data_IF_941151035253
#
_entry.id   IF_941151035253
#
_cell.length_a   1.000
_cell.length_b   1.000
_cell.length_c   1.000
_cell.angle_alpha   90.00
_cell.angle_beta   90.00
_cell.angle_gamma   90.00
#
_symmetry.space_group_name_H-M   'P 1'
#
loop_
_entity.id
_entity.type
_entity.pdbx_description
1 polymer ?
#
# COMPACT_ATOMS: atom_id res chain seq x y z
N UNK A 1 37.77 -6.91 7.06
CA UNK A 1 36.95 -5.62 8.12
C UNK A 1 36.54 -4.48 6.90
N UNK A 2 37.33 -3.94 6.00
CA UNK A 2 36.26 -2.96 5.42
C UNK A 2 35.62 -2.98 4.58
N UNK A 3 35.07 -4.48 3.87
CA UNK A 3 34.42 -4.78 3.19
C UNK A 3 32.77 -4.85 4.28
N UNK A 4 32.65 -4.89 4.60
CA UNK A 4 31.10 -5.25 5.56
C UNK A 4 30.62 -4.07 5.95
N UNK A 5 31.85 -2.71 5.74
CA UNK A 5 30.66 -1.53 6.40
C UNK A 5 30.09 -1.56 4.75
N UNK A 6 30.71 -1.28 3.92
CA UNK A 6 30.04 -1.15 2.66
C UNK A 6 28.82 -1.59 2.25
N UNK A 7 28.40 -2.74 2.53
CA UNK A 7 27.52 -3.58 2.60
C UNK A 7 26.54 -3.11 3.50
N UNK A 8 26.29 -2.05 5.21
CA UNK A 8 26.13 -1.62 5.77
C UNK A 8 25.28 -0.11 5.80
N UNK A 9 26.68 0.47 4.51
CA UNK A 9 25.62 1.87 4.30
C UNK A 9 25.04 1.56 3.17
N UNK A 10 24.97 0.46 1.95
CA UNK A 10 24.07 0.50 1.04
C UNK A 10 22.69 -0.25 1.45
N UNK A 11 22.28 -0.43 2.65
CA UNK A 11 21.31 -1.20 3.51
C UNK A 11 20.12 0.09 3.91
N UNK A 12 21.24 1.13 4.81
CA UNK A 12 20.79 2.24 5.16
C UNK A 12 19.96 3.52 3.79
N UNK A 13 21.10 3.32 2.65
CA UNK A 13 20.37 4.47 1.75
C UNK A 13 19.61 3.63 1.35
N UNK A 14 19.15 2.62 1.13
CA UNK A 14 18.45 2.09 -0.25
C UNK A 14 17.02 2.31 0.75
N UNK A 15 16.63 2.40 1.63
CA UNK A 15 15.32 2.70 2.72
C UNK A 15 14.87 4.04 2.82
N UNK A 16 16.10 5.33 2.53
CA UNK A 16 15.88 6.53 2.42
C UNK A 16 15.01 6.99 1.14
N UNK A 17 16.01 6.37 -0.05
CA UNK A 17 15.84 6.89 -1.58
C UNK A 17 14.11 6.43 -1.81
N UNK A 18 13.16 5.58 -1.44
CA UNK A 18 11.61 5.36 -1.39
C UNK A 18 10.91 6.19 -0.98
N UNK A 19 11.42 7.07 0.26
CA UNK A 19 9.85 8.02 1.05
C UNK A 19 10.19 9.16 0.39
N UNK A 20 10.67 9.54 -0.67
CA UNK A 20 10.64 11.12 -0.99
C UNK A 20 10.67 11.62 -2.21
N UNK A 21 9.62 11.46 -2.73
CA UNK A 21 8.88 11.88 -4.29
C UNK A 21 7.68 12.95 -3.84
N UNK A 22 7.56 13.78 -3.91
CA UNK A 22 6.66 14.59 -4.36
C UNK A 22 6.93 16.38 -4.77
N UNK A 23 6.26 16.27 -5.91
CA UNK A 23 7.12 17.55 -6.92
C UNK A 23 6.52 18.96 -5.99
N UNK A 24 7.13 20.00 -6.24
CA UNK A 24 6.52 21.64 -6.08
C UNK A 24 7.87 22.28 -6.86
N UNK A 25 6.89 23.66 -7.55
CA UNK A 25 7.47 24.10 -8.72
C UNK A 25 7.89 25.54 -8.12
N UNK A 26 8.66 26.21 -8.70
CA UNK A 26 8.83 27.89 -8.95
C UNK A 26 10.35 28.36 -8.28
N UNK A 27 11.12 29.25 -9.05
CA UNK A 27 11.24 30.21 -10.03
C UNK A 27 12.07 30.84 -9.56
N UNK A 28 13.33 31.30 -10.01
CA UNK A 28 13.47 32.98 -10.55
C UNK A 28 15.58 32.94 -10.81
N UNK A 29 15.91 32.47 -11.71
CA UNK A 29 16.38 34.06 -12.17
C UNK A 29 18.22 34.59 -11.48
N UNK A 30 18.98 34.56 -11.64
CA UNK A 30 19.50 35.79 -12.54
C UNK A 30 20.97 34.87 -13.45
N UNK A 31 21.29 34.81 -14.67
CA UNK A 31 22.09 34.90 -16.00
C UNK A 31 21.95 35.63 -16.46
N UNK A 32 23.03 36.57 -17.02
CA UNK A 32 23.89 36.68 -18.13
C UNK A 32 24.90 37.44 -18.63
N UNK A 33 25.94 38.02 -19.43
CA UNK A 33 26.57 37.30 -20.57
C UNK A 33 28.06 37.12 -20.68
N UNK A 34 28.78 36.59 -21.42
CA UNK A 34 29.24 37.16 -22.58
C UNK A 34 29.83 35.79 -23.82
N UNK A 35 29.75 35.77 -24.76
CA UNK A 35 29.85 35.19 -25.82
C UNK A 35 31.22 35.10 -26.90
N UNK A 36 31.59 34.34 -27.34
CA UNK A 36 32.10 33.61 -28.74
C UNK A 36 33.61 34.50 -29.76
N UNK A 37 33.94 33.58 -30.25
CA UNK A 37 35.46 33.28 -31.22
C UNK A 37 36.52 33.28 -31.04
N UNK A 38 37.39 32.16 -31.30
CA UNK A 38 37.51 31.25 -32.48
C UNK A 38 38.85 31.72 -32.87
N UNK A 39 39.40 30.66 -33.37
CA UNK A 39 40.87 30.44 -33.91
C UNK A 39 42.25 31.51 -34.42
N UNK A 40 43.34 30.95 -34.06
CA UNK A 40 44.02 30.74 -34.95
C UNK A 40 45.67 30.44 -34.71
N UNK A 41 46.53 29.03 -34.85
CA UNK A 41 47.45 28.78 -35.35
C UNK A 41 49.31 29.41 -34.47
N UNK A 42 50.21 28.53 -34.46
CA UNK A 42 51.18 28.49 -34.61
C UNK A 42 52.59 29.22 -33.79
N UNK A 43 53.15 28.48 -33.09
CA UNK A 43 54.52 29.15 -32.79
C UNK A 43 55.67 28.30 -32.58
N UNK A 44 56.69 28.27 -33.11
CA UNK A 44 57.90 27.44 -33.86
C UNK A 44 59.03 27.65 -32.70
N UNK A 45 60.23 26.96 -32.74
CA UNK A 45 61.87 26.88 -32.76
C UNK A 45 62.41 27.44 -31.48
N UNK A 46 63.38 26.89 -30.59
CA UNK A 46 64.48 26.43 -31.16
C UNK A 46 65.20 25.52 -30.36
N UNK A 47 66.20 24.88 -30.19
CA UNK A 47 67.80 25.25 -30.14
C UNK A 47 68.75 23.95 -30.89
N UNK A 48 69.42 24.76 -31.90
CA UNK A 48 70.27 24.32 -33.14
C UNK A 48 72.15 23.77 -32.25
N UNK A 49 73.15 23.14 -33.03
CA UNK A 49 74.33 23.12 -33.11
C UNK A 49 75.34 21.99 -32.64
N UNK A 50 76.21 21.63 -33.45
CA UNK A 50 76.83 21.37 -34.32
C UNK A 50 77.69 20.19 -34.42
N UNK A 51 78.31 19.76 -35.64
CA UNK A 51 79.56 19.35 -36.25
C UNK A 51 79.75 18.25 -36.45
N UNK A 52 80.24 17.06 -37.15
CA UNK A 52 80.86 16.22 -37.22
C UNK A 52 82.08 16.15 -37.35
N UNK A 53 83.11 15.12 -36.94
CA UNK A 53 84.39 14.84 -37.64
C UNK A 53 84.47 13.24 -37.52
N UNK A 54 85.39 12.40 -37.93
CA UNK A 54 85.36 10.71 -38.02
C UNK A 54 86.46 9.92 -37.11
N UNK A 55 86.01 9.07 -37.65
CA UNK A 55 86.67 7.59 -37.24
C UNK A 55 86.60 7.24 -35.77
N UNK A 56 85.97 5.70 -35.91
CA UNK A 56 86.13 4.84 -34.76
C UNK A 56 85.02 3.82 -34.21
N UNK A 57 85.06 2.83 -34.70
CA UNK A 57 84.14 1.54 -34.16
C UNK A 57 82.71 2.15 -34.51
N UNK A 58 82.45 0.66 -35.58
CA UNK A 58 81.14 0.26 -35.90
C UNK A 58 80.54 -0.77 -34.22
N UNK A 59 80.20 -0.22 -33.74
CA UNK A 59 79.11 -1.13 -32.49
C UNK A 59 77.65 -1.00 -33.31
N UNK A 60 77.51 -2.47 -33.86
CA UNK A 60 76.30 -2.94 -34.44
C UNK A 60 75.14 -3.07 -33.36
N UNK A 61 74.88 -1.77 -32.98
CA UNK A 61 73.70 -2.17 -31.48
C UNK A 61 72.64 -2.26 -33.14
N UNK A 62 71.87 -3.36 -33.05
CA UNK A 62 70.89 -3.60 -33.46
C UNK A 62 69.54 -3.18 -32.45
N UNK A 63 69.32 -2.10 -32.95
CA UNK A 63 67.98 -1.27 -31.84
C UNK A 63 67.16 -2.35 -32.02
N UNK A 64 66.91 -2.82 -31.36
CA UNK A 64 65.70 -4.01 -30.67
C UNK A 64 64.53 -3.24 -30.73
N UNK A 65 63.77 -3.10 -31.75
CA UNK A 65 62.59 -2.72 -31.62
C UNK A 65 61.51 -3.33 -30.66
N UNK A 66 61.35 -2.91 -29.65
CA UNK A 66 61.15 -3.52 -28.96
C UNK A 66 59.20 -3.28 -29.09
N UNK A 67 58.32 -4.39 -29.70
CA UNK A 67 57.13 -4.14 -30.50
C UNK A 67 56.22 -3.33 -29.43
N UNK A 68 55.93 -2.88 -29.88
CA UNK A 68 54.94 -1.63 -28.76
C UNK A 68 54.14 -2.86 -28.03
N UNK A 69 53.86 -2.19 -27.01
CA UNK A 69 52.71 -2.90 -25.73
C UNK A 69 51.33 -3.42 -26.53
N UNK A 70 50.89 -2.61 -27.46
CA UNK A 70 49.85 -2.90 -28.17
C UNK A 70 49.84 -4.20 -29.09
N UNK A 71 51.06 -4.28 -29.93
CA UNK A 71 51.33 -5.42 -30.56
C UNK A 71 51.24 -7.30 -29.99
N UNK A 72 52.13 -7.34 -28.30
CA UNK A 72 51.94 -7.84 -27.35
C UNK A 72 50.43 -8.15 -26.95
N UNK A 73 49.83 -7.28 -27.00
CA UNK A 73 47.97 -7.15 -26.74
C UNK A 73 47.17 -7.97 -27.63
N UNK A 74 47.86 -7.50 -29.12
CA UNK A 74 46.70 -8.10 -30.02
C UNK A 74 47.36 -9.39 -30.88
N UNK A 75 48.18 -9.67 -30.56
CA UNK A 75 48.64 -11.15 -30.85
C UNK A 75 48.54 -12.12 -29.74
N UNK A 76 48.07 -11.82 -28.61
CA UNK A 76 47.99 -12.59 -27.10
C UNK A 76 46.42 -13.98 -27.61
N UNK A 77 46.24 -14.04 -28.71
CA UNK A 77 44.90 -14.89 -29.07
C UNK A 77 44.79 -15.13 -30.31
N UNK A 78 46.30 -16.29 -30.28
CA UNK A 78 46.24 -16.44 -32.00
C UNK A 78 44.86 -17.94 -32.67
N UNK A 79 44.21 -18.53 -31.82
CA UNK A 79 43.29 -18.79 -31.77
C UNK A 79 41.94 -18.82 -30.68
N UNK A 80 41.39 -18.42 -30.97
CA UNK A 80 39.80 -18.71 -30.64
C UNK A 80 39.68 -20.03 -29.84
N UNK A 81 39.57 -20.34 -28.42
CA UNK A 81 38.95 -21.04 -28.19
C UNK A 81 37.86 -22.33 -28.45
N UNK A 82 37.11 -23.11 -28.57
CA UNK A 82 35.81 -24.17 -28.53
C UNK A 82 34.51 -23.57 -28.43
N UNK A 83 33.21 -23.10 -28.82
CA UNK A 83 32.70 -22.79 -27.86
C UNK A 83 32.46 -23.38 -26.21
N UNK A 84 32.36 -22.82 -25.07
CA UNK A 84 32.09 -23.47 -24.04
C UNK A 84 30.62 -24.70 -23.99
N UNK A 85 30.84 -25.36 -23.08
CA UNK A 85 30.06 -25.79 -22.62
C UNK A 85 28.28 -25.15 -22.75
N UNK A 86 27.34 -25.90 -22.65
CA UNK A 86 25.69 -25.60 -22.67
C UNK A 86 25.64 -24.60 -21.57
N UNK A 87 26.09 -25.07 -20.08
CA UNK A 87 26.13 -24.61 -19.25
C UNK A 87 26.67 -23.04 -18.70
N UNK A 88 27.67 -22.99 -19.47
CA UNK A 88 28.21 -21.18 -19.65
C UNK A 88 27.38 -20.51 -20.51
N UNK A 89 26.54 -21.13 -21.78
CA UNK A 89 26.06 -20.51 -22.76
C UNK A 89 23.78 -20.05 -21.80
N UNK A 90 24.07 -20.98 -20.82
CA UNK A 90 22.88 -20.78 -19.92
C UNK A 90 22.54 -20.13 -19.26
N UNK A 91 24.32 -19.92 -18.41
CA UNK A 91 24.68 -19.21 -17.52
C UNK A 91 24.42 -17.15 -17.98
N UNK A 92 25.04 -17.27 -19.43
CA UNK A 92 25.07 -16.23 -19.96
C UNK A 92 23.53 -15.88 -20.10
N UNK A 93 22.78 -16.09 -20.41
CA UNK A 93 21.43 -16.26 -20.84
C UNK A 93 20.50 -15.58 -19.84
N UNK A 94 20.57 -16.27 -18.75
CA UNK A 94 20.21 -16.05 -17.48
C UNK A 94 20.52 -14.74 -16.81
N UNK A 95 21.98 -14.29 -17.68
CA UNK A 95 22.03 -12.59 -16.98
C UNK A 95 21.65 -11.99 -17.40
N UNK A 96 21.52 -12.44 -18.72
CA UNK A 96 20.81 -11.08 -19.69
C UNK A 96 19.83 -10.94 -19.27
N UNK A 97 18.72 -12.13 -19.27
CA UNK A 97 17.16 -12.01 -18.31
C UNK A 97 17.25 -11.40 -17.26
N UNK A 98 18.57 -10.99 -16.52
CA UNK A 98 18.09 -10.61 -15.19
C UNK A 98 18.41 -9.01 -15.51
N UNK A 99 19.27 -8.42 -16.38
CA UNK A 99 19.31 -7.46 -17.12
C UNK A 99 17.99 -6.65 -17.27
N UNK A 100 17.24 -7.08 -18.28
CA UNK A 100 16.52 -6.95 -19.03
C UNK A 100 14.96 -6.96 -17.82
N UNK A 101 15.05 -7.23 -16.46
CA UNK A 101 14.43 -7.32 -15.42
C UNK A 101 13.89 -5.31 -15.52
N UNK A 102 12.11 -5.82 -15.37
CA UNK A 102 11.00 -3.88 -15.33
C UNK A 102 11.04 -3.61 -13.97
N UNK A 103 11.68 -2.43 -13.78
CA UNK A 103 11.47 -1.18 -12.68
C UNK A 103 10.01 -1.68 -11.67
N UNK A 104 9.84 -3.09 -11.07
CA UNK A 104 8.64 -3.19 -10.58
C UNK A 104 8.95 -4.19 -9.26
N UNK A 105 8.18 -3.85 -8.09
CA UNK A 105 8.45 -4.82 -7.24
C UNK A 105 8.89 -6.11 -7.54
N UNK A 106 7.72 -6.45 -8.25
CA UNK A 106 7.37 -8.17 -8.79
C UNK A 106 9.23 -8.43 -10.08
N UNK A 107 9.33 -7.43 -10.55
CA UNK A 107 10.42 -7.29 -11.59
C UNK A 107 11.67 -7.12 -10.70
N UNK A 108 12.16 -6.77 -9.15
CA UNK A 108 13.16 -7.20 -8.56
C UNK A 108 13.19 -8.23 -8.29
N UNK A 109 12.21 -8.81 -7.82
CA UNK A 109 12.59 -10.44 -7.21
C UNK A 109 12.80 -11.07 -8.38
N UNK A 110 12.34 -11.25 -9.73
CA UNK A 110 12.31 -11.77 -10.68
C UNK A 110 14.09 -11.48 -11.27
N UNK A 111 14.85 -10.62 -11.28
CA UNK A 111 16.23 -10.02 -10.77
C UNK A 111 16.71 -11.34 -9.95
N UNK A 112 16.62 -11.01 -9.01
CA UNK A 112 17.20 -11.99 -7.89
C UNK A 112 17.22 -13.57 -8.11
N UNK A 113 16.50 -13.67 -8.99
CA UNK A 113 15.75 -15.18 -9.18
C UNK A 113 16.91 -15.87 -10.52
N UNK A 114 16.50 -14.94 -11.60
CA UNK A 114 17.70 -14.99 -12.92
C UNK A 114 19.04 -14.77 -12.04
N UNK A 115 19.53 -14.19 -11.17
CA UNK A 115 21.14 -14.29 -10.85
C UNK A 115 21.35 -15.67 -10.30
N UNK A 116 20.50 -16.12 -9.00
CA UNK A 116 20.69 -17.58 -8.46
C UNK A 116 20.83 -18.38 -9.69
N UNK A 117 20.18 -18.29 -10.26
CA UNK A 117 20.04 -19.61 -11.99
C UNK A 117 21.15 -19.17 -12.56
N UNK A 118 21.71 -18.29 -12.99
CA UNK A 118 22.50 -17.71 -14.00
C UNK A 118 24.12 -18.46 -12.84
N UNK A 119 24.17 -17.42 -11.66
CA UNK A 119 25.47 -18.41 -10.76
C UNK A 119 25.72 -19.74 -10.69
N UNK A 120 24.14 -20.30 -10.35
CA UNK A 120 23.96 -21.87 -10.41
C UNK A 120 25.08 -22.46 -11.88
N UNK A 121 24.00 -22.10 -12.54
CA UNK A 121 24.93 -22.97 -14.21
C UNK A 121 26.38 -22.29 -14.37
N UNK A 122 26.93 -21.35 -13.96
CA UNK A 122 28.22 -20.70 -13.91
C UNK A 122 29.15 -21.61 -12.78
N UNK A 123 28.42 -21.76 -11.60
CA UNK A 123 28.96 -22.51 -11.04
C UNK A 123 29.41 -23.97 -11.36
N UNK A 124 27.92 -25.04 -11.47
CA UNK A 124 28.23 -25.92 -12.37
C UNK A 124 29.18 -25.93 -13.45
N UNK A 125 29.45 -25.21 -14.48
CA UNK A 125 30.18 -25.11 -15.29
C UNK A 125 31.96 -25.14 -14.88
N UNK A 126 32.35 -24.28 -13.92
CA UNK A 126 33.23 -24.24 -13.23
C UNK A 126 33.18 -25.50 -12.47
N UNK A 127 32.84 -26.17 -11.94
CA UNK A 127 33.05 -27.26 -11.28
C UNK A 127 32.76 -28.66 -12.34
N UNK A 128 32.24 -28.82 -13.29
CA UNK A 128 32.19 -30.03 -13.72
C UNK A 128 33.25 -29.88 -15.07
N UNK A 129 33.52 -28.66 -15.99
CA UNK A 129 34.57 -28.61 -17.00
C UNK A 129 35.94 -28.16 -16.92
N UNK A 130 35.76 -27.38 -16.03
CA UNK A 130 37.34 -26.49 -15.51
C UNK A 130 38.00 -26.75 -14.49
N UNK A 131 37.28 -27.51 -13.62
CA UNK A 131 37.24 -27.46 -12.46
C UNK A 131 37.98 -26.58 -10.95
N UNK A 132 37.56 -25.84 -11.18
CA UNK A 132 38.00 -24.33 -11.09
C UNK A 132 36.90 -23.73 -9.56
N UNK A 133 38.26 -24.35 -8.97
CA UNK A 133 37.85 -23.81 -7.37
C UNK A 133 37.29 -22.41 -7.23
N UNK A 134 37.86 -22.02 -6.85
CA UNK A 134 37.96 -20.38 -6.76
C UNK A 134 36.59 -19.82 -7.47
N UNK A 135 36.19 -20.02 -8.75
CA UNK A 135 34.97 -20.02 -9.87
C UNK A 135 34.18 -20.38 -9.33
N UNK A 136 34.08 -21.73 -8.47
CA UNK A 136 32.71 -22.36 -7.58
C UNK A 136 32.31 -21.46 -5.84
N UNK A 137 33.58 -21.48 -5.94
CA UNK A 137 33.26 -20.43 -4.51
C UNK A 137 32.87 -18.56 -4.47
N UNK A 138 33.50 -18.13 -5.74
CA UNK A 138 32.25 -16.95 -5.82
C UNK A 138 31.21 -17.26 -6.94
N UNK A 139 30.68 -18.00 -7.17
CA UNK A 139 29.60 -18.06 -7.84
C UNK A 139 28.53 -18.82 -6.98
N UNK A 140 29.11 -19.44 -5.46
CA UNK A 140 28.32 -19.77 -4.10
C UNK A 140 28.25 -18.41 -3.45
N UNK A 141 29.36 -17.75 -3.31
CA UNK A 141 28.85 -16.42 -2.51
C UNK A 141 27.72 -15.50 -3.12
N UNK A 142 27.98 -15.08 -4.39
CA UNK A 142 26.66 -14.82 -5.22
C UNK A 142 25.87 -15.22 -5.31
N UNK A 143 24.95 -16.79 -5.16
CA UNK A 143 24.18 -17.28 -5.02
C UNK A 143 23.59 -16.92 -3.02
N UNK A 144 23.90 -17.27 -2.39
CA UNK A 144 23.49 -16.73 -0.89
C UNK A 144 23.74 -15.28 -0.97
N UNK A 145 24.04 -14.68 -1.44
CA UNK A 145 23.69 -13.43 -1.42
C UNK A 145 22.54 -12.82 -2.02
N UNK A 146 22.76 -13.16 -3.36
CA UNK A 146 21.04 -13.11 -3.96
C UNK A 146 20.03 -13.78 -3.43
N UNK A 147 20.52 -15.11 -2.32
CA UNK A 147 19.16 -15.17 -2.02
C UNK A 147 18.76 -15.02 -0.51
N UNK A 148 19.63 -13.89 0.29
CA UNK A 148 19.28 -13.10 1.27
C UNK A 148 18.20 -12.01 0.76
N UNK A 149 18.85 -11.31 -0.73
CA UNK A 149 17.73 -10.25 -0.95
C UNK A 149 16.52 -10.68 -1.59
N UNK A 150 16.63 -11.82 -2.36
CA UNK A 150 15.60 -12.34 -2.60
C UNK A 150 14.43 -12.51 -1.63
N UNK A 151 15.34 -13.07 -0.51
CA UNK A 151 13.98 -13.52 0.82
C UNK A 151 13.84 -12.34 1.29
N UNK A 152 14.45 -11.06 1.47
CA UNK A 152 14.17 -10.07 2.23
C UNK A 152 12.90 -9.33 0.96
N UNK A 153 13.06 -9.02 -0.10
CA UNK A 153 12.02 -8.99 -0.98
C UNK A 153 10.82 -9.67 -0.90
N UNK A 154 11.01 -10.57 -0.58
CA UNK A 154 9.96 -11.54 -0.63
C UNK A 154 8.99 -11.65 0.68
N UNK A 155 9.78 -11.10 1.77
CA UNK A 155 8.96 -10.88 2.89
C UNK A 155 8.13 -9.47 2.97
N UNK A 156 9.08 -9.02 2.23
CA UNK A 156 8.49 -7.09 1.89
C UNK A 156 7.50 -7.19 1.12
N UNK A 157 7.19 -8.36 -0.12
CA UNK A 157 6.31 -8.60 -0.84
C UNK A 157 4.79 -9.49 -0.32
N UNK A 158 5.24 -9.94 0.98
CA UNK A 158 4.42 -10.64 1.43
C UNK A 158 2.57 -9.90 1.65
N UNK A 159 1.46 -10.32 0.73
CA UNK A 159 0.51 -9.33 0.81
C UNK A 159 -0.09 -9.95 2.77
N UNK A 160 0.17 -8.43 3.34
CA UNK A 160 -1.15 -8.66 4.56
C UNK A 160 -2.32 -9.36 4.29
N UNK A 161 -2.47 -10.87 5.17
CA UNK A 161 -3.71 -11.79 5.25
C UNK A 161 -4.44 -10.85 6.22
N UNK A 162 -5.04 -9.87 6.13
CA UNK A 162 -6.34 -9.25 7.23
C UNK A 162 -7.03 -10.79 7.11
N UNK A 163 -7.72 -10.58 9.13
CA UNK A 163 -8.86 -10.82 9.30
C UNK A 163 -10.03 -11.24 7.93
N UNK A 164 -10.65 -12.16 8.49
CA UNK A 164 -11.45 -12.36 6.70
C UNK A 164 -12.82 -11.14 7.25
N UNK A 165 -13.21 -10.91 8.38
CA UNK A 165 -14.24 -9.15 8.83
C UNK A 165 -13.36 -8.09 8.32
N UNK A 166 -11.74 -7.81 8.25
CA UNK A 166 -11.62 -6.97 8.47
C UNK A 166 -11.14 -6.77 6.33
N UNK A 167 -11.05 -8.16 6.12
CA UNK A 167 -10.96 -8.07 4.42
C UNK A 167 -12.19 -7.71 3.57
N UNK A 168 -13.14 -8.23 4.71
CA UNK A 168 -15.01 -7.90 3.70
C UNK A 168 -14.87 -6.43 4.06
N UNK A 169 -14.88 -5.83 5.29
CA UNK A 169 -14.79 -4.32 5.65
C UNK A 169 -13.73 -3.36 4.26
N UNK A 170 -12.53 -3.84 4.23
CA UNK A 170 -11.64 -3.43 3.18
C UNK A 170 -12.20 -3.65 1.77
N UNK A 171 -13.08 -4.57 1.21
CA UNK A 171 -13.19 -5.19 -0.32
C UNK A 171 -14.84 -4.03 -0.42
N UNK A 172 -15.69 -3.67 0.66
CA UNK A 172 -16.47 -3.36 0.48
C UNK A 172 -16.72 -1.62 0.39
N UNK A 173 -15.74 -1.19 1.86
CA UNK A 173 -15.48 0.20 2.09
C UNK A 173 -14.81 1.12 1.18
N UNK A 174 -13.33 0.53 0.97
CA UNK A 174 -12.16 0.86 0.48
C UNK A 174 -11.49 0.76 -0.78
N UNK A 175 -11.77 -0.67 -1.08
CA UNK A 175 -11.74 -0.46 -2.45
C UNK A 175 -12.31 -0.13 -3.87
N UNK A 176 -13.61 0.29 -3.41
CA UNK A 176 -13.97 0.85 -4.27
C UNK A 176 -13.45 2.48 -4.77
N UNK A 177 -12.74 3.20 -3.49
CA UNK A 177 -12.44 4.29 -3.90
C UNK A 177 -11.05 4.04 -3.93
N UNK A 178 -10.65 2.98 -4.88
CA UNK A 178 -9.08 2.68 -4.64
C UNK A 178 -8.00 2.77 -3.75
N UNK A 179 -8.12 2.29 -2.63
CA UNK A 179 -7.60 2.73 -1.29
C UNK A 179 -6.31 0.84 -1.75
N UNK A 180 -4.90 1.65 -1.64
CA UNK A 180 -4.19 0.08 -1.94
C UNK A 180 -4.20 -0.09 -0.35
N UNK A 181 -4.36 -1.60 -0.48
CA UNK A 181 -3.84 -2.20 0.53
C UNK A 181 -2.83 -1.96 1.54
N UNK A 182 -1.38 -1.25 0.90
CA UNK A 182 -0.40 -0.96 1.54
C UNK A 182 -1.11 0.81 2.47
N UNK A 183 -1.92 1.23 1.56
CA UNK A 183 -2.77 2.47 2.80
C UNK A 183 -3.74 2.05 4.30
N UNK A 184 -3.88 0.81 3.27
CA UNK A 184 -5.01 0.18 4.76
C UNK A 184 -4.55 -0.18 5.59
N UNK A 185 -3.55 -0.96 5.73
CA UNK A 185 -2.42 -1.43 6.43
C UNK A 185 -1.89 -0.03 7.67
N UNK A 186 -1.82 1.03 6.94
CA UNK A 186 -1.37 1.73 7.81
C UNK A 186 -2.13 2.37 8.84
N UNK A 187 -3.59 2.29 8.42
CA UNK A 187 -4.79 2.75 8.72
C UNK A 187 -5.01 1.56 9.83
N UNK A 188 -4.92 0.85 9.77
CA UNK A 188 -4.59 -1.00 11.05
C UNK A 188 -3.76 -0.64 11.78
N UNK A 189 -3.03 -0.09 11.54
CA UNK A 189 -1.33 0.06 12.49
C UNK A 189 -2.19 0.88 13.51
N UNK A 190 -2.83 1.82 13.49
CA UNK A 190 -3.25 2.63 14.31
C UNK A 190 -4.56 2.35 15.24
N UNK A 191 -4.63 1.31 14.95
CA UNK A 191 -6.16 0.34 15.52
C UNK A 191 -5.42 0.01 17.58
N UNK A 192 -6.72 0.68 18.36
CA UNK A 192 -6.45 0.53 18.97
C UNK A 192 -6.77 -1.04 19.87
N UNK A 193 -7.50 -1.54 19.19
CA UNK A 193 -8.50 -3.24 19.43
C UNK A 193 -9.53 -3.37 18.86
N UNK A 194 -9.62 -4.31 18.67
CA UNK A 194 -10.41 -5.22 18.26
C UNK A 194 -11.74 -5.50 19.57
N UNK A 195 -12.63 -5.24 19.82
CA UNK A 195 -13.71 -5.25 21.13
C UNK A 195 -14.69 -6.24 20.58
N UNK A 196 -14.46 -7.48 21.26
CA UNK A 196 -15.63 -8.34 21.36
C UNK A 196 -17.25 -8.31 21.91
N UNK A 197 -18.36 -7.65 21.59
CA UNK A 197 -19.22 -7.41 22.71
C UNK A 197 -20.70 -8.94 22.99
N UNK A 198 -20.39 -9.08 23.61
CA UNK A 198 -22.01 -10.07 23.83
C UNK A 198 -23.18 -9.88 23.85
N UNK A 199 -24.43 -10.55 23.44
CA UNK A 199 -25.48 -9.90 23.39
C UNK A 199 -25.79 -9.02 24.42
N UNK A 200 -26.50 -7.93 24.23
CA UNK A 200 -26.78 -7.15 25.02
C UNK A 200 -25.78 -6.35 26.26
N UNK A 201 -24.56 -6.54 25.74
CA UNK A 201 -23.30 -5.95 25.94
C UNK A 201 -23.32 -4.03 25.80
N UNK A 202 -22.96 -3.39 26.71
CA UNK A 202 -22.87 -2.36 26.26
C UNK A 202 -21.61 -1.25 26.03
N UNK A 203 -21.71 -0.77 24.44
CA UNK A 203 -20.40 -0.49 23.83
C UNK A 203 -20.08 0.70 24.46
N UNK A 204 -20.80 2.19 24.64
CA UNK A 204 -20.90 2.93 25.40
C UNK A 204 -22.64 3.33 26.07
N UNK A 205 -22.00 4.32 27.11
CA UNK A 205 -22.94 4.39 27.56
C UNK A 205 -23.09 6.53 27.51
N UNK A 206 -23.92 7.03 27.07
CA UNK A 206 -24.84 8.18 27.37
C UNK A 206 -24.11 9.06 28.19
N UNK A 207 -23.48 10.34 28.26
CA UNK A 207 -22.90 10.89 29.14
C UNK A 207 -22.26 10.36 29.74
N UNK A 208 -21.76 9.24 29.82
CA UNK A 208 -20.21 8.47 30.77
C UNK A 208 -19.28 8.14 29.69
N UNK A 209 -19.59 7.44 28.71
CA UNK A 209 -18.14 7.26 27.80
C UNK A 209 -17.43 7.77 27.24
N UNK A 210 -16.15 8.49 27.01
CA UNK A 210 -15.59 9.57 26.11
C UNK A 210 -15.40 9.15 25.16
N UNK A 211 -15.44 9.91 24.20
CA UNK A 211 -15.55 9.72 22.71
C UNK A 211 -13.79 10.92 22.06
N UNK A 212 -13.07 9.70 22.40
CA UNK A 212 -11.94 9.47 22.32
C UNK A 212 -11.33 8.41 20.57
N UNK A 213 -12.24 7.93 20.48
CA UNK A 213 -12.05 6.36 19.79
C UNK A 213 -13.37 6.82 18.28
N UNK A 214 -12.29 6.02 16.91
CA UNK A 214 -13.40 6.34 15.99
C UNK A 214 -13.40 4.88 15.51
N UNK A 215 -14.48 3.86 15.80
CA UNK A 215 -14.85 2.89 15.69
C UNK A 215 -15.95 2.33 14.40
N UNK A 216 -15.45 0.96 13.94
CA UNK A 216 -16.56 0.64 12.96
C UNK A 216 -16.80 -0.39 13.42
N UNK A 217 -18.02 -1.21 12.37
CA UNK A 217 -18.58 -2.39 12.79
C UNK A 217 -18.08 -3.54 12.04
N UNK A 218 -17.71 -4.85 12.21
CA UNK A 218 -17.15 -5.40 11.65
C UNK A 218 -18.08 -6.77 11.34
N UNK A 219 -19.10 -7.09 12.31
CA UNK A 219 -19.79 -8.01 12.49
C UNK A 219 -21.08 -8.16 13.84
N UNK A 220 -22.20 -8.23 13.48
CA UNK A 220 -23.54 -7.99 14.28
C UNK A 220 -23.68 -6.69 13.72
N UNK A 221 -24.84 -6.65 15.07
CA UNK A 221 -25.69 -5.38 14.80
C UNK A 221 -25.93 -4.88 16.37
N UNK A 222 -25.75 -3.49 16.08
CA UNK A 222 -25.61 -2.74 17.32
C UNK A 222 -27.11 -2.06 17.29
N UNK A 223 -27.52 -1.86 18.31
CA UNK A 223 -28.69 -0.52 18.27
C UNK A 223 -28.20 0.73 19.26
N UNK A 224 -28.70 1.61 18.81
CA UNK A 224 -28.27 3.28 19.35
C UNK A 224 -29.86 3.54 19.89
N UNK A 225 -29.38 4.25 20.70
CA UNK A 225 -30.60 4.79 21.91
C UNK A 225 -30.07 6.28 22.73
N UNK A 226 -30.89 7.00 22.55
CA UNK A 226 -31.11 8.42 23.00
C UNK A 226 -32.35 8.05 24.56
N UNK A 227 -31.32 8.79 25.76
CA UNK A 227 -32.76 8.90 26.57
C UNK A 227 -33.40 7.78 26.66
N UNK A 228 -33.38 5.84 26.65
CA UNK A 228 -33.93 5.07 26.52
C UNK A 228 -34.82 4.64 25.56
N UNK A 229 -34.65 5.99 24.31
CA UNK A 229 -35.46 5.60 23.44
C UNK A 229 -34.48 4.95 22.45
N UNK A 230 -35.11 3.67 21.44
CA UNK A 230 -34.03 2.65 20.34
C UNK A 230 -34.31 4.31 19.21
N UNK A 231 -33.55 4.70 18.83
CA UNK A 231 -33.14 5.54 17.40
C UNK A 231 -33.28 4.60 16.31
N UNK A 232 -32.23 3.51 16.12
CA UNK A 232 -31.75 3.07 15.03
C UNK A 232 -30.82 2.10 15.06
N UNK A 233 -30.46 1.12 13.86
CA UNK A 233 -29.81 -0.10 14.44
C UNK A 233 -28.70 0.35 13.32
N UNK A 234 -27.62 -0.05 13.57
CA UNK A 234 -25.74 0.02 12.84
C UNK A 234 -25.66 -1.08 12.74
N UNK A 235 -25.43 -1.48 11.19
CA UNK A 235 -25.11 -2.76 10.64
C UNK A 235 -23.91 -3.00 10.79
N UNK A 236 -23.30 -3.99 10.27
CA UNK A 236 -21.99 -4.27 9.86
C UNK A 236 -21.13 -3.23 8.58
N UNK A 237 -19.99 -3.14 8.72
CA UNK A 237 -19.39 -2.03 7.52
C UNK A 237 -19.88 -0.32 7.81
N UNK A 238 -20.90 -0.53 9.15
CA UNK A 238 -21.24 1.56 9.51
C UNK A 238 -20.07 1.38 10.73
N UNK A 239 -20.01 2.81 10.50
CA UNK A 239 -19.37 3.36 11.71
C UNK A 239 -20.24 3.64 12.79
N UNK A 240 -19.56 3.50 14.20
CA UNK A 240 -20.18 3.83 15.31
C UNK A 240 -20.43 5.53 15.38
N UNK A 241 -19.42 6.08 16.10
CA UNK A 241 -18.65 7.15 16.46
C UNK A 241 -18.74 8.28 15.10
N UNK A 242 -19.53 8.03 13.63
CA UNK A 242 -18.93 9.41 12.55
C UNK A 242 -19.42 10.72 12.85
N UNK A 243 -21.01 10.73 13.78
CA UNK A 243 -21.01 12.25 13.81
C UNK A 243 -19.92 12.88 14.60
N UNK A 244 -19.30 12.46 15.93
CA UNK A 244 -18.65 13.04 16.98
C UNK A 244 -17.12 13.56 16.43
N UNK A 245 -16.59 12.56 14.92
CA UNK A 245 -15.95 12.66 14.48
C UNK A 245 -15.85 13.94 13.68
N UNK A 246 -16.40 14.15 12.93
CA UNK A 246 -16.48 15.91 12.85
C UNK A 246 -17.29 17.10 13.73
N UNK A 247 -17.64 16.19 14.50
CA UNK A 247 -18.50 17.04 15.59
C UNK A 247 -16.95 18.38 16.21
N UNK A 248 -17.65 19.68 16.57
CA UNK A 248 -16.61 20.47 17.11
C UNK A 248 -16.94 20.28 18.37
N UNK A 249 -16.15 19.61 19.10
CA UNK A 249 -15.49 19.76 20.32
C UNK A 249 -16.28 19.89 21.86
N UNK A 250 -17.69 20.24 21.70
CA UNK A 250 -18.65 20.82 22.63
C UNK A 250 -18.79 19.96 23.97
N UNK A 251 -19.10 18.48 23.36
CA UNK A 251 -19.24 17.21 24.53
C UNK A 251 -18.01 16.62 24.45
N UNK A 252 -17.33 16.40 25.69
CA UNK A 252 -16.51 14.99 25.37
C UNK A 252 -16.84 13.50 25.61
N UNK A 253 -18.24 13.56 25.97
CA UNK A 253 -19.13 12.14 25.79
C UNK A 253 -19.84 11.88 24.72
N UNK A 254 -19.67 10.41 24.86
CA UNK A 254 -21.22 10.27 23.73
C UNK A 254 -22.68 10.31 24.27
N UNK A 255 -23.33 11.32 23.21
CA UNK A 255 -24.65 11.88 23.56
C UNK A 255 -25.77 10.14 23.41
N UNK A 256 -25.31 9.21 22.80
CA UNK A 256 -25.92 8.06 22.73
C UNK A 256 -25.47 6.94 23.60
N UNK A 257 -26.56 5.98 23.92
CA UNK A 257 -25.86 4.80 24.44
C UNK A 257 -26.30 3.63 23.18
N UNK A 258 -25.07 2.50 23.01
CA UNK A 258 -25.05 1.75 21.84
C UNK A 258 -25.04 0.44 22.83
N UNK A 259 -25.91 -0.39 22.49
CA UNK A 259 -25.85 -1.57 22.86
C UNK A 259 -25.91 -2.26 21.76
N UNK A 260 -25.23 -4.26 22.10
CA UNK A 260 -24.71 -5.03 20.50
C UNK A 260 -26.39 -5.69 21.04
N UNK A 261 -26.79 -6.51 19.92
CA UNK A 261 -28.33 -6.90 19.76
C UNK A 261 -28.01 -8.70 19.65
N UNK A 262 -26.45 -9.15 18.97
CA UNK A 262 -26.07 -10.13 18.84
C UNK A 262 -24.70 -10.17 19.12
N UNK A 263 -24.33 -11.77 19.26
CA UNK A 263 -22.40 -11.47 19.27
C UNK A 263 -22.01 -10.25 18.30
N UNK A 264 -21.27 -9.44 18.38
CA UNK A 264 -20.54 -8.31 17.59
C UNK A 264 -19.39 -8.31 17.78
N UNK A 265 -18.38 -7.79 16.95
CA UNK A 265 -17.31 -7.30 17.03
C UNK A 265 -17.07 -6.29 16.64
N UNK A 266 -16.55 -5.09 17.07
CA UNK A 266 -16.11 -3.94 16.53
C UNK A 266 -14.90 -3.41 16.59
N UNK A 267 -14.18 -2.70 15.75
CA UNK A 267 -12.84 -2.51 15.32
C UNK A 267 -12.85 -0.87 16.16
N UNK A 268 -11.98 -0.64 16.87
CA UNK A 268 -11.57 0.76 17.31
C UNK A 268 -9.74 1.35 17.19
N UNK A 269 -10.53 2.00 16.87
CA UNK A 269 -9.01 2.99 16.51
C UNK A 269 -8.81 4.59 17.62
N UNK A 270 -7.68 4.75 17.70
CA UNK A 270 -7.42 5.94 18.35
C UNK A 270 -7.62 6.87 17.08
N UNK A 271 -8.13 8.03 17.83
CA UNK A 271 -8.91 8.92 16.95
C UNK A 271 -7.54 10.13 16.50
N UNK A 272 -6.60 10.64 17.40
CA UNK A 272 -5.09 11.05 16.97
C UNK A 272 -4.18 10.36 16.29
N UNK A 273 -4.33 9.68 16.48
CA UNK A 273 -3.10 8.09 15.88
C UNK A 273 -3.68 8.09 14.60
N UNK A 274 -4.83 8.20 14.18
CA UNK A 274 -5.54 7.71 13.00
C UNK A 274 -5.38 8.99 11.89
N UNK A 275 -5.51 10.48 12.65
CA UNK A 275 -5.57 11.56 12.25
C UNK A 275 -4.34 11.86 11.84
N UNK A 276 -3.71 11.69 12.66
CA UNK A 276 -1.87 11.93 12.42
C UNK A 276 -1.51 10.69 11.16
N UNK A 277 -1.72 10.15 10.94
CA UNK A 277 -2.05 9.09 9.68
C UNK A 277 -2.49 9.58 8.76
N UNK A 278 -3.44 9.93 8.54
CA UNK A 278 -4.38 9.83 7.61
C UNK A 278 -3.76 11.47 6.57
N UNK A 279 -3.73 12.39 7.84
CA UNK A 279 -3.18 13.71 6.67
C UNK A 279 -2.32 13.86 6.67
N UNK A 280 -1.18 12.62 7.05
CA UNK A 280 0.45 12.28 6.00
C UNK A 280 0.12 11.85 4.87
N UNK A 281 -1.42 11.97 4.45
CA UNK A 281 -1.61 11.42 3.07
C UNK A 281 -2.44 11.86 2.39
N UNK A 282 -2.72 12.89 1.42
CA UNK A 282 -3.95 13.43 1.42
C UNK A 282 -5.33 12.65 0.55
N UNK A 283 -4.66 11.91 -0.23
CA UNK A 283 -5.92 11.18 -0.82
C UNK A 283 -6.61 10.06 -0.07
N UNK A 284 -5.98 9.80 1.10
CA UNK A 284 -6.06 9.03 2.62
C UNK A 284 -7.16 9.56 3.11
N UNK A 285 -7.24 11.01 3.50
CA UNK A 285 -8.03 12.19 4.10
C UNK A 285 -9.18 12.07 3.22
N UNK A 286 -9.01 12.52 2.16
CA UNK A 286 -10.22 12.94 1.16
C UNK A 286 -11.12 11.62 1.12
N UNK A 287 -10.37 10.09 1.25
CA UNK A 287 -11.48 9.41 1.33
C UNK A 287 -12.01 8.35 2.36
N UNK A 288 -11.13 9.48 3.69
CA UNK A 288 -12.18 9.11 5.24
C UNK A 288 -13.01 9.77 4.96
N UNK A 289 -13.04 11.25 4.70
CA UNK A 289 -13.97 12.49 4.65
C UNK A 289 -14.91 12.19 4.05
N UNK A 290 -14.75 11.18 2.43
CA UNK A 290 -15.94 11.17 1.88
C UNK A 290 -16.70 9.82 2.63
N UNK A 291 -15.98 8.75 3.08
CA UNK A 291 -16.83 7.73 3.82
C UNK A 291 -17.52 7.83 4.96
N UNK A 292 -16.84 8.78 5.94
CA UNK A 292 -17.68 9.09 7.38
C UNK A 292 -18.64 10.34 7.12
N UNK A 293 -18.68 11.32 5.75
CA UNK A 293 -19.30 12.18 5.21
C UNK A 293 -20.25 11.84 5.15
N UNK A 294 -20.68 9.92 4.15
CA UNK A 294 -21.55 9.51 4.05
C UNK A 294 -22.52 8.97 4.77
N UNK A 295 -21.68 8.16 5.56
CA UNK A 295 -22.25 7.50 6.79
C UNK A 295 -23.15 8.69 8.04
N UNK A 296 -22.21 10.05 7.98
CA UNK A 296 -23.51 10.88 8.53
C UNK A 296 -24.58 11.27 8.30
N UNK A 297 -24.54 10.87 7.08
CA UNK A 297 -25.64 11.86 6.21
C UNK A 297 -26.57 10.82 6.21
N UNK A 298 -26.27 9.35 6.00
CA UNK A 298 -27.30 8.24 5.98
C UNK A 298 -28.13 8.19 7.63
N UNK A 299 -27.14 8.34 8.63
CA UNK A 299 -27.76 8.43 9.64
C UNK A 299 -28.58 9.49 10.41
N UNK A 300 -28.41 10.37 9.94
CA UNK A 300 -29.32 12.09 10.01
C UNK A 300 -30.63 11.85 9.03
N UNK A 301 -30.46 11.00 7.74
CA UNK A 301 -31.51 10.38 7.03
C UNK A 301 -32.61 9.77 7.96
N UNK A 302 -31.69 8.87 8.01
CA UNK A 302 -32.98 7.48 9.70
C UNK A 302 -33.59 7.96 10.26
N UNK A 303 -32.28 8.93 11.53
CA UNK A 303 -33.28 9.78 12.38
C UNK A 303 -34.29 10.66 11.65
N UNK A 304 -34.23 11.07 10.67
CA UNK A 304 -34.90 12.54 10.32
C UNK A 304 -36.36 11.56 9.99
N UNK A 305 -36.57 10.29 9.01
CA UNK A 305 -37.49 9.08 8.70
C UNK A 305 -38.38 8.96 10.47
N UNK A 306 -37.42 8.68 11.08
CA UNK A 306 -37.98 8.15 12.07
C UNK A 306 -38.61 8.90 12.83
N UNK A 307 -37.97 10.40 13.13
CA UNK A 307 -38.74 11.69 13.44
C UNK A 307 -39.78 11.83 12.67
N UNK A 308 -39.95 11.62 11.03
CA UNK A 308 -40.90 12.10 10.87
C UNK A 308 -42.57 11.31 10.90
N UNK A 309 -42.17 9.90 11.01
CA UNK A 309 -43.32 9.00 11.14
C UNK A 309 -43.57 9.33 12.76
N UNK A 310 -43.00 9.55 13.44
CA UNK A 310 -43.59 9.62 15.03
C UNK A 310 -44.37 10.92 15.19
N UNK A 311 -44.28 11.76 14.60
CA UNK A 311 -44.58 13.29 14.30
C UNK A 311 -45.65 13.25 13.84
N UNK A 312 -46.15 12.44 12.67
CA UNK A 312 -47.61 12.05 11.93
C UNK A 312 -47.29 13.04 10.90
N UNK A 313 -46.15 13.44 10.38
CA UNK A 313 -45.55 14.24 9.08
C UNK A 313 -45.32 13.14 8.10
N UNK A 314 -46.44 12.86 7.75
CA UNK A 314 -45.90 11.75 5.84
C UNK A 314 -46.09 12.56 4.91
N UNK A 315 -44.80 12.74 4.68
CA UNK A 315 -44.55 13.29 3.19
C UNK A 315 -45.33 12.86 2.27
N UNK A 316 -45.93 14.11 1.95
CA UNK A 316 -47.13 13.72 0.63
C UNK A 316 -46.85 12.87 -0.57
N UNK A 317 -47.05 12.31 -0.44
CA UNK A 317 -47.34 11.33 -1.97
C UNK A 317 -48.33 12.48 -2.47
N UNK A 318 -48.45 13.21 -3.72
CA UNK A 318 -49.26 13.87 -4.88
C UNK A 318 -50.58 12.21 -5.26
N UNK A 319 -51.57 12.18 -4.56
CA UNK A 319 -52.47 11.93 -5.31
C UNK A 319 -53.76 12.62 -4.77
N UNK A 320 -54.25 13.75 -6.00
CA UNK A 320 -55.55 14.68 -5.88
C UNK A 320 -56.89 13.73 -5.63
N UNK A 321 -57.50 14.34 -4.69
CA UNK A 321 -58.56 13.48 -4.38
C UNK A 321 -59.49 14.06 -3.43
N UNK A 322 -60.92 14.94 -3.61
CA UNK A 322 -61.41 15.67 -2.27
C UNK A 322 -61.90 14.90 -1.28
N UNK A 323 -61.95 15.70 -0.19
CA UNK A 323 -63.50 15.88 0.83
C UNK A 323 -63.00 14.33 1.61
N UNK A 324 -62.53 14.90 3.22
CA UNK A 324 -63.84 15.06 4.46
C UNK A 324 -62.73 15.82 5.87
N UNK A 325 -63.14 16.38 6.87
CA UNK A 325 -62.37 16.38 7.57
C UNK A 325 -62.71 15.54 8.95
N UNK A 326 -61.29 14.63 9.03
CA UNK A 326 -61.78 13.88 11.02
C UNK A 326 -60.36 14.21 11.69
N UNK A 327 -60.44 15.08 12.35
CA UNK A 327 -59.64 15.24 13.53
C UNK A 327 -59.33 14.24 14.12
N UNK A 328 -58.84 14.12 14.27
CA UNK A 328 -57.83 12.76 15.47
C UNK A 328 -56.97 12.79 15.53
N UNK A 329 -56.60 13.70 16.95
CA UNK A 329 -55.98 13.96 17.54
C UNK A 329 -55.55 12.56 18.42
N UNK A 330 -54.17 12.16 17.72
CA UNK A 330 -53.68 10.81 18.09
C UNK A 330 -52.90 11.03 19.20
N UNK A 331 -53.53 11.60 20.79
CA UNK A 331 -52.67 11.48 22.37
C UNK A 331 -51.06 11.00 21.94
N UNK A 332 -50.22 11.56 22.32
CA UNK A 332 -48.79 11.08 22.61
C UNK A 332 -48.61 10.28 23.17
N UNK A 333 -48.28 9.19 22.85
CA UNK A 333 -48.12 7.77 23.95
C UNK A 333 -47.47 6.59 22.89
N UNK A 334 -46.23 6.63 23.23
CA UNK A 334 -45.50 5.29 22.71
C UNK A 334 -45.63 4.42 21.78
N UNK A 335 -45.73 5.01 20.45
CA UNK A 335 -46.92 4.10 19.46
C UNK A 335 -45.42 3.07 18.64
N UNK A 336 -46.24 2.30 18.16
CA UNK A 336 -45.73 1.05 17.62
C UNK A 336 -45.02 1.58 16.31
N UNK A 337 -44.98 2.64 15.90
CA UNK A 337 -44.31 2.96 14.79
C UNK A 337 -42.78 2.70 14.74
N UNK A 338 -41.77 2.75 16.01
CA UNK A 338 -40.62 3.05 15.98
C UNK A 338 -40.26 1.38 16.26
N UNK A 339 -40.96 0.67 16.65
CA UNK A 339 -40.84 -0.97 16.57
C UNK A 339 -41.19 -1.55 14.77
N UNK A 340 -42.08 -0.90 14.28
CA UNK A 340 -42.09 -1.42 12.82
C UNK A 340 -41.18 -0.72 11.94
N UNK A 341 -40.79 1.01 12.15
CA UNK A 341 -39.50 1.19 11.29
C UNK A 341 -37.87 0.32 11.65
N UNK A 342 -38.03 -0.37 12.57
CA UNK A 342 -36.90 -1.23 13.51
C UNK A 342 -37.03 -2.47 12.26
N UNK A 343 -38.16 -2.74 12.63
CA UNK A 343 -38.60 -4.30 12.04
C UNK A 343 -38.09 -3.96 10.30
N UNK A 344 -38.38 -2.86 9.79
CA UNK A 344 -38.11 -2.60 8.55
C UNK A 344 -36.94 -2.42 8.54
N UNK A 345 -35.95 -1.72 9.34
CA UNK A 345 -34.97 -2.05 8.91
C UNK A 345 -34.27 -3.40 9.08
N UNK A 346 -34.12 -3.89 9.91
CA UNK A 346 -34.00 -5.29 10.03
C UNK A 346 -34.12 -5.82 8.70
N UNK A 347 -35.50 -5.74 7.80
CA UNK A 347 -36.25 -6.69 7.17
C UNK A 347 -35.63 -5.68 5.70
N UNK A 348 -35.45 -4.59 5.48
CA UNK A 348 -34.37 -4.14 4.37
C UNK A 348 -33.18 -4.85 4.10
N UNK A 349 -32.28 -5.25 4.79
CA UNK A 349 -31.14 -6.11 4.22
C UNK A 349 -31.59 -7.85 3.70
N UNK A 350 -32.85 -7.92 3.86
CA UNK A 350 -33.23 -9.58 3.80
C UNK A 350 -33.68 -9.11 2.00
N UNK A 351 -33.51 -8.43 1.16
CA UNK A 351 -34.11 -7.74 -0.17
C UNK A 351 -33.00 -8.06 -1.20
N UNK A 352 -32.10 -9.00 -1.43
CA UNK A 352 -31.17 -9.06 -2.43
C UNK A 352 -31.41 -7.93 -3.78
N UNK A 353 -30.44 -7.09 -4.32
CA UNK A 353 -30.69 -6.30 -5.32
C UNK A 353 -30.05 -7.30 -6.12
N UNK A 354 -31.19 -8.10 -6.98
CA UNK A 354 -31.24 -8.55 -7.98
C UNK A 354 -32.40 -9.93 -8.11
N UNK A 355 -33.30 -9.57 -8.94
CA UNK A 355 -34.28 -11.06 -9.21
C UNK A 355 -33.55 -12.22 -9.94
N UNK A 356 -33.10 -13.13 -9.07
CA UNK A 356 -33.50 -14.88 -10.23
C UNK A 356 -34.20 -15.60 -8.68
N UNK A 357 -35.43 -16.15 -8.90
CA UNK A 357 -35.60 -17.55 -9.08
C UNK A 357 -35.96 -18.10 -7.32
N UNK A 358 -36.71 -19.48 -7.47
CA UNK A 358 -37.32 -19.64 -6.20
C UNK A 358 -36.53 -20.57 -5.11
N UNK A 359 -36.91 -20.71 -3.63
CA UNK A 359 -36.26 -21.55 -2.46
C UNK A 359 -37.07 -22.96 -2.83
N UNK A 360 -35.74 -23.41 -2.02
CA UNK A 360 -36.23 -24.51 -1.11
C UNK A 360 -36.95 -24.39 0.28
N UNK A 361 -37.32 -25.41 0.93
CA UNK A 361 -38.25 -24.80 2.42
C UNK A 361 -36.88 -25.05 3.30
N UNK A 362 -37.27 -24.04 4.47
CA UNK A 362 -36.26 -24.30 5.86
C UNK A 362 -36.01 -25.59 6.75
N UNK A 363 -35.47 -25.65 7.02
CA UNK A 363 -34.94 -26.27 8.76
C UNK A 363 -35.61 -25.42 9.90
N UNK A 364 -36.22 -25.81 11.07
CA UNK A 364 -36.81 -24.68 12.01
C UNK A 364 -35.54 -25.13 13.00
N UNK A 365 -34.60 -24.63 13.24
CA UNK A 365 -33.48 -24.95 14.43
C UNK A 365 -32.24 -23.82 14.61
N UNK A 366 -32.85 -22.83 15.24
CA UNK A 366 -32.24 -21.97 15.92
C UNK A 366 -32.81 -21.23 17.14
N UNK A 367 -32.24 -21.58 18.43
CA UNK A 367 -32.86 -20.59 19.55
C UNK A 367 -32.35 -18.79 19.08
N UNK A 368 -33.48 -18.23 19.00
CA UNK A 368 -33.54 -16.80 19.07
C UNK A 368 -33.02 -16.32 20.46
N UNK A 369 -32.26 -15.05 20.72
CA UNK A 369 -32.26 -14.35 22.11
C UNK A 369 -33.68 -13.53 22.18
#
# INVERSE_FOLDING_TARGET
MLFLGALTIGMITGLQNVTTDLPSTGSDVTEVPESTERTSEMGLLETTKLSGSQVGDFVNVTIQEQPSMWELYLHHCPKWRPINHIFFQVANIFFLLSFLAPHTPSGLIWLRVALIIGCAFSGMWAWSVECYLDGVLWNSAFIVINFVYFSVHFYLMKPIKFHKDIEEVYVALFKPLRVSRRQFRRVLMCMRNVRHLKCHELYAHEKVTKVDSLSLVLSGKLVVSQNQRALHIVFPHHFLDSPEWFGVSTDEYFQVSIMAMEESRVLVWHRDKLKLSIMSDGFLQAVFDHILGRDVVHKLMQVSETMAVSNGHLPNSYEEGEDKPMLVVKKAGDGPGITALLNRQLQGEHAPLLRAAPAAPADPSAPGC
#
